data_IF_243083297249
#
_entry.id   IF_243083297249
#
_cell.length_a   1.000
_cell.length_b   1.000
_cell.length_c   1.000
_cell.angle_alpha   90.00
_cell.angle_beta   90.00
_cell.angle_gamma   90.00
#
_symmetry.space_group_name_H-M   'P 1'
#
loop_
_entity.id
_entity.type
_entity.pdbx_description
1 polymer ?
#
# COMPACT_ATOMS: atom_id res chain seq x y z
N UNK A 1 -17.86 -3.49 15.19
CA UNK A 1 -17.18 -2.29 14.91
C UNK A 1 -15.61 -2.88 14.74
N UNK A 2 -14.78 -3.16 14.04
CA UNK A 2 -13.37 -3.38 13.99
C UNK A 2 -12.71 -1.55 13.73
N UNK A 3 -11.52 -1.73 14.30
CA UNK A 3 -10.35 -0.59 14.78
C UNK A 3 -9.28 -0.84 14.04
N UNK A 4 -9.91 0.19 13.18
CA UNK A 4 -8.67 -0.11 12.45
C UNK A 4 -7.18 1.10 13.22
N UNK A 5 -6.55 0.25 13.61
CA UNK A 5 -5.36 1.19 14.27
C UNK A 5 -4.62 1.82 13.67
N UNK A 6 -4.53 3.26 14.30
CA UNK A 6 -3.48 4.58 13.20
C UNK A 6 -2.65 3.51 13.06
N UNK A 7 -2.35 3.66 11.83
CA UNK A 7 -0.90 4.16 11.11
C UNK A 7 -1.24 5.32 10.49
N UNK A 8 -1.77 6.34 11.08
CA UNK A 8 -2.02 7.41 10.55
C UNK A 8 -1.63 8.69 11.17
N UNK A 9 -0.54 8.62 11.82
CA UNK A 9 0.40 10.02 12.38
C UNK A 9 1.28 10.79 12.02
N UNK A 10 1.67 10.36 10.26
CA UNK A 10 2.56 11.03 9.55
C UNK A 10 0.89 12.17 8.40
N UNK A 11 0.70 13.03 8.46
CA UNK A 11 -0.09 13.93 6.93
C UNK A 11 1.26 13.27 5.88
N UNK A 12 -0.05 12.66 5.18
CA UNK A 12 0.28 12.01 3.74
C UNK A 12 0.70 13.59 2.95
N UNK A 13 1.82 13.92 1.61
CA UNK A 13 2.09 14.41 1.30
C UNK A 13 0.89 14.78 0.50
N UNK A 14 0.73 16.12 0.41
CA UNK A 14 -0.70 16.66 -0.22
C UNK A 14 -1.19 15.94 -1.73
N UNK A 15 0.15 16.21 -2.37
CA UNK A 15 -0.08 15.26 -3.61
C UNK A 15 -0.45 13.66 -3.72
N UNK A 16 -0.16 13.01 -2.05
CA UNK A 16 -0.63 12.04 -2.29
C UNK A 16 -2.50 11.62 -1.83
N UNK A 17 -2.45 12.72 -1.16
CA UNK A 17 -3.85 12.75 -0.67
C UNK A 17 -4.43 13.05 -1.81
N UNK A 18 -3.86 14.14 -2.39
CA UNK A 18 -5.29 14.24 -4.08
C UNK A 18 -5.38 12.86 -4.99
N UNK A 19 -4.36 12.31 -5.27
CA UNK A 19 -3.93 10.89 -6.06
C UNK A 19 -4.94 9.59 -5.38
N UNK A 20 -5.26 9.74 -4.07
CA UNK A 20 -5.85 8.86 -3.16
C UNK A 20 -7.31 8.97 -3.53
N UNK A 21 -7.69 10.35 -3.32
CA UNK A 21 -8.91 10.71 -3.38
C UNK A 21 -9.36 10.77 -4.85
N UNK A 22 -8.25 11.16 -6.08
CA UNK A 22 -9.03 10.18 -7.24
C UNK A 22 -9.16 9.36 -7.86
N UNK A 23 -8.70 7.94 -7.01
CA UNK A 23 -8.67 6.69 -7.47
C UNK A 23 -9.84 6.25 -6.64
N UNK A 24 -9.93 7.66 -5.54
CA UNK A 24 -11.61 6.28 -4.61
C UNK A 24 -12.65 7.38 -5.40
N UNK A 25 -12.81 7.88 -5.97
CA UNK A 25 -13.69 8.38 -6.65
C UNK A 25 -14.20 8.36 -8.13
N UNK A 26 -13.03 7.58 -8.45
CA UNK A 26 -13.27 6.54 -9.81
C UNK A 26 -13.78 5.29 -9.75
N UNK A 27 -13.15 4.62 -8.49
CA UNK A 27 -13.84 2.86 -7.93
C UNK A 27 -15.47 3.70 -7.37
N UNK A 28 -15.78 4.35 -6.74
CA UNK A 28 -16.79 4.65 -6.54
C UNK A 28 -18.29 5.36 -7.63
N UNK A 29 -18.08 5.33 -8.56
CA UNK A 29 -18.17 6.12 -9.53
C UNK A 29 -18.76 5.41 -10.63
N UNK A 30 -17.42 4.29 -10.54
CA UNK A 30 -17.19 3.40 -12.00
C UNK A 30 -16.48 3.96 -12.85
N UNK A 31 -15.90 4.76 -12.78
CA UNK A 31 -15.67 5.94 -13.75
C UNK A 31 -13.46 5.36 -14.09
N UNK A 32 -13.35 5.49 -15.16
CA UNK A 32 -11.51 4.91 -15.28
C UNK A 32 -11.03 6.26 -14.58
N UNK A 33 -9.98 5.63 -13.68
CA UNK A 33 -8.42 6.86 -13.16
C UNK A 33 -8.19 7.50 -14.49
N UNK A 34 -7.73 9.09 -14.23
CA UNK A 34 -6.59 9.90 -15.14
C UNK A 34 -5.65 8.54 -15.48
N UNK A 35 -5.01 8.57 -16.56
CA UNK A 35 -3.77 7.84 -16.66
C UNK A 35 -2.61 8.44 -15.79
N UNK A 36 -2.77 9.74 -15.69
CA UNK A 36 -1.31 10.58 -15.25
C UNK A 36 -1.48 10.06 -13.75
N UNK A 37 -2.57 10.25 -13.17
CA UNK A 37 -2.95 9.51 -11.95
C UNK A 37 -2.19 8.39 -11.50
N UNK A 38 -2.61 7.36 -12.53
CA UNK A 38 -2.27 5.80 -12.39
C UNK A 38 -0.71 5.69 -12.69
N UNK A 39 -0.07 6.79 -14.00
CA UNK A 39 1.29 7.02 -13.85
C UNK A 39 2.00 6.84 -12.64
N UNK A 40 1.79 7.73 -11.70
CA UNK A 40 2.39 8.49 -10.41
C UNK A 40 2.39 7.59 -9.58
N UNK A 41 1.18 6.77 -9.32
CA UNK A 41 1.00 6.30 -8.36
C UNK A 41 1.78 4.58 -8.71
N UNK A 42 2.00 3.95 -9.57
CA UNK A 42 2.99 2.88 -10.53
C UNK A 42 4.36 3.65 -10.37
N UNK A 43 4.49 4.68 -10.45
CA UNK A 43 6.03 5.36 -10.66
C UNK A 43 6.53 5.38 -9.15
N UNK A 44 5.69 5.84 -8.00
CA UNK A 44 6.07 6.06 -6.97
C UNK A 44 6.04 4.79 -6.15
N UNK A 45 5.17 3.81 -6.15
CA UNK A 45 5.00 2.10 -5.79
C UNK A 45 6.04 1.72 -6.41
N UNK A 46 6.91 1.44 -7.40
CA UNK A 46 7.93 1.41 -8.13
C UNK A 46 9.44 1.40 -7.36
N UNK A 47 9.41 2.71 -6.97
CA UNK A 47 10.49 3.54 -5.87
C UNK A 47 10.41 2.77 -4.86
N UNK A 48 9.24 2.85 -3.90
CA UNK A 48 9.49 2.31 -2.47
C UNK A 48 9.72 0.86 -2.94
N UNK A 49 9.64 0.29 -3.86
CA UNK A 49 9.06 -1.67 -3.27
C UNK A 49 10.84 -1.38 -4.00
N UNK A 50 11.81 -0.97 -4.79
CA UNK A 50 13.09 -0.98 -5.13
C UNK A 50 14.06 -0.32 -3.94
N UNK A 51 13.21 0.58 -3.26
CA UNK A 51 14.10 1.39 -1.68
C UNK A 51 14.18 0.02 -0.48
N UNK A 52 12.85 -0.42 -0.96
CA UNK A 52 12.24 -1.64 0.76
C UNK A 52 13.16 -2.75 0.06
N UNK A 53 13.67 -2.66 -1.23
CA UNK A 53 14.13 -4.28 -1.41
C UNK A 53 15.79 -3.92 -1.44
N UNK A 54 16.29 -2.76 -1.70
CA UNK A 54 17.52 -2.19 -1.50
C UNK A 54 18.23 -2.44 -0.47
N UNK A 55 17.02 -1.94 1.38
CA UNK A 55 17.62 -1.86 2.24
C UNK A 55 17.53 -3.45 3.07
N UNK A 56 16.29 -4.22 2.78
CA UNK A 56 15.98 -5.13 2.90
C UNK A 56 16.36 -6.73 2.76
N UNK A 57 16.87 -6.15 1.26
CA UNK A 57 16.73 -7.92 0.21
C UNK A 57 15.41 -8.29 -0.07
N UNK A 58 15.81 -9.77 -0.05
CA UNK A 58 14.45 -10.63 -0.30
C UNK A 58 14.13 -10.97 1.30
N UNK A 59 13.19 -10.87 1.68
CA UNK A 59 12.43 -10.39 3.06
C UNK A 59 12.07 -11.95 3.17
N UNK A 60 12.34 -13.18 3.99
CA UNK A 60 11.41 -14.35 4.02
C UNK A 60 10.55 -13.80 4.99
N UNK A 61 9.60 -13.56 4.82
CA UNK A 61 8.01 -12.92 5.75
C UNK A 61 7.18 -14.27 5.72
N UNK A 62 7.05 -14.56 4.56
CA UNK A 62 6.11 -15.91 4.18
C UNK A 62 6.33 -17.13 5.80
N UNK A 63 7.23 -17.40 5.82
CA UNK A 63 7.19 -18.84 6.53
C UNK A 63 6.70 -18.15 8.15
N UNK A 64 7.44 -16.82 8.92
CA UNK A 64 7.13 -16.45 9.87
C UNK A 64 5.50 -16.16 10.15
N UNK A 65 5.21 -15.52 8.68
CA UNK A 65 3.92 -14.51 8.98
C UNK A 65 2.59 -15.84 8.89
N UNK A 66 3.22 -17.42 7.95
CA UNK A 66 2.48 -18.39 7.87
C UNK A 66 2.13 -19.33 9.07
N UNK A 67 3.27 -19.25 9.96
CA UNK A 67 3.63 -20.06 11.44
C UNK A 67 2.99 -19.47 12.23
N UNK A 68 2.58 -17.96 12.26
CA UNK A 68 1.82 -16.75 12.84
C UNK A 68 0.23 -17.22 12.70
N UNK A 69 -0.35 -17.26 11.45
CA UNK A 69 -1.61 -17.60 10.92
C UNK A 69 -1.67 -18.69 11.27
N UNK A 70 -0.85 -20.31 11.41
CA UNK A 70 -1.52 -21.64 11.78
C UNK A 70 -1.78 -21.74 12.72
N UNK A 71 -0.76 -20.89 13.92
CA UNK A 71 -0.60 -21.29 15.03
C UNK A 71 -0.05 -22.97 15.70
N UNK A 72 0.24 -23.34 16.80
CA UNK A 72 0.93 -24.74 16.89
C UNK A 72 0.50 -25.72 16.45
N UNK A 73 1.51 -26.41 15.72
CA UNK A 73 1.06 -27.65 15.10
C UNK A 73 0.61 -28.87 16.27
N UNK A 74 -0.59 -29.52 16.63
CA UNK A 74 -0.85 -30.30 17.02
C UNK A 74 0.51 -31.79 17.14
#
# INVERSE_FOLDING_TARGET
MMRYSSLTDQSLDPSVQADEEAVMQAFLTGTLVDPEVVYRVQEGGRRIREEVFRRHGLVDIAVPAIRELRGPLP
#
